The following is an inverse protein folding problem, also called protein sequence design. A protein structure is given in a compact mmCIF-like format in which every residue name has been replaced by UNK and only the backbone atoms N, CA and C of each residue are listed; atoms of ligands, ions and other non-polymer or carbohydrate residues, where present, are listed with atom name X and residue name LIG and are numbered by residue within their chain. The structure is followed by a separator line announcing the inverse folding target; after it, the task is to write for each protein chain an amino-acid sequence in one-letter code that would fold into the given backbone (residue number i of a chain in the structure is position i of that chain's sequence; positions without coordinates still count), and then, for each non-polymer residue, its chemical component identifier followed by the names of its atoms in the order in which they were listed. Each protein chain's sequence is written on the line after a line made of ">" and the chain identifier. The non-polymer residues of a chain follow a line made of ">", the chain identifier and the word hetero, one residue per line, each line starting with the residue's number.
data_IF_850855552074
#
_entry.id   IF_850855552074
#
_cell.length_a   1.000
_cell.length_b   1.000
_cell.length_c   1.000
_cell.angle_alpha   90.00
_cell.angle_beta   90.00
_cell.angle_gamma   90.00
#
_symmetry.space_group_name_H-M   'P 1'
#
loop_
_entity.id
_entity.type
_entity.pdbx_description
1 polymer ?
#
# COMPACT_ATOMS: atom_id res chain seq x y z
N UNK A 1 16.09 -4.26 20.29
CA UNK A 1 17.39 -3.98 19.87
C UNK A 1 18.14 -4.79 19.96
N UNK A 2 19.14 -4.91 19.18
CA UNK A 2 20.34 -5.71 19.16
C UNK A 2 21.90 -5.20 19.65
N UNK A 3 22.59 -5.34 20.47
CA UNK A 3 23.87 -4.81 20.57
C UNK A 3 24.77 -5.43 19.17
N UNK A 4 25.65 -5.18 18.79
CA UNK A 4 26.32 -6.04 17.61
C UNK A 4 27.48 -6.35 18.33
N UNK A 5 28.28 -7.50 17.98
CA UNK A 5 29.13 -7.95 18.55
C UNK A 5 30.74 -7.69 18.25
N UNK A 6 30.66 -6.55 17.75
CA UNK A 6 31.91 -5.90 17.30
C UNK A 6 32.87 -5.29 18.61
N UNK A 7 33.86 -4.84 18.57
CA UNK A 7 34.79 -4.13 19.05
C UNK A 7 35.01 -4.58 20.52
N UNK A 8 35.74 -4.07 21.36
CA UNK A 8 36.74 -4.27 22.78
C UNK A 8 35.85 -5.48 23.72
N UNK A 9 36.22 -6.84 23.91
CA UNK A 9 35.57 -7.29 25.01
C UNK A 9 34.47 -8.33 24.43
N UNK A 10 34.05 -7.62 22.82
CA UNK A 10 33.37 -8.88 21.98
C UNK A 10 33.77 -9.94 21.37
N UNK A 11 32.85 -10.75 20.50
CA UNK A 11 33.15 -11.94 19.85
C UNK A 11 33.85 -11.62 18.63
N UNK A 12 33.79 -10.32 18.43
CA UNK A 12 34.66 -9.98 16.91
C UNK A 12 35.20 -8.44 17.69
N UNK A 13 36.79 -8.69 17.15
CA UNK A 13 37.17 -7.42 17.22
C UNK A 13 37.94 -7.64 19.20
N UNK A 14 37.44 -8.11 19.95
CA UNK A 14 37.86 -8.10 21.24
C UNK A 14 39.09 -7.42 21.24
N UNK A 15 40.63 -7.86 20.57
CA UNK A 15 41.64 -7.43 20.94
C UNK A 15 42.09 -5.86 19.89
N UNK A 16 41.29 -5.38 19.46
CA UNK A 16 41.60 -4.05 18.94
C UNK A 16 41.45 -3.04 19.76
N UNK A 17 42.62 -1.81 18.87
CA UNK A 17 43.09 -0.80 19.98
C UNK A 17 41.58 0.10 20.17
N UNK A 18 42.17 1.58 21.06
CA UNK A 18 41.15 2.42 21.23
C UNK A 18 40.25 2.56 20.46
N UNK A 19 41.34 3.53 19.05
CA UNK A 19 41.03 4.42 18.07
C UNK A 19 39.84 3.52 17.54
N UNK A 20 40.18 1.94 16.97
CA UNK A 20 39.69 1.04 16.41
C UNK A 20 38.32 0.81 16.78
N UNK A 21 38.13 0.88 18.19
CA UNK A 21 36.92 0.20 19.18
C UNK A 21 36.21 1.67 19.17
N UNK A 22 36.65 2.42 18.47
CA UNK A 22 35.92 3.63 18.91
C UNK A 22 35.02 4.00 17.45
N UNK A 23 35.29 3.11 16.41
CA UNK A 23 34.93 3.67 15.12
C UNK A 23 33.76 2.09 14.85
N UNK A 24 34.71 0.71 15.74
CA UNK A 24 33.47 -0.34 15.56
C UNK A 24 32.66 -0.93 16.33
N UNK A 25 33.20 -0.66 18.09
CA UNK A 25 32.58 -0.76 18.80
C UNK A 25 30.81 0.00 18.99
N UNK A 26 30.31 -0.28 20.54
CA UNK A 26 29.35 0.50 20.47
C UNK A 26 27.94 0.17 19.47
N UNK A 27 27.79 -0.50 18.27
CA UNK A 27 26.60 -0.16 18.05
C UNK A 27 25.87 -0.78 18.24
N UNK A 28 24.40 -0.72 18.18
CA UNK A 28 23.30 -1.17 18.73
C UNK A 28 22.53 -0.88 16.89
N UNK A 29 21.51 -1.73 16.85
CA UNK A 29 20.18 -1.93 15.45
C UNK A 29 19.04 -2.29 16.47
N UNK A 30 18.02 -2.31 15.82
CA UNK A 30 16.86 -2.45 15.90
C UNK A 30 16.06 -2.71 14.46
N UNK A 31 15.38 -3.46 13.93
CA UNK A 31 14.81 -3.75 12.74
C UNK A 31 13.75 -4.07 13.21
N UNK A 32 12.41 -3.39 12.27
CA UNK A 32 11.24 -3.89 12.51
C UNK A 32 10.57 -4.24 10.75
N UNK A 33 9.86 -4.89 10.62
CA UNK A 33 9.63 -5.24 9.57
C UNK A 33 7.69 -5.83 9.72
N UNK A 34 7.19 -5.31 8.76
CA UNK A 34 6.23 -5.32 8.59
C UNK A 34 5.63 -5.67 7.43
N UNK A 35 5.17 -7.20 8.04
CA UNK A 35 4.13 -7.92 6.46
C UNK A 35 2.82 -7.90 6.74
N UNK A 36 1.66 -7.74 5.61
CA UNK A 36 0.28 -8.38 5.57
C UNK A 36 -0.05 -8.46 4.02
N UNK A 37 -1.71 -9.20 4.16
CA UNK A 37 -1.96 -9.55 2.94
C UNK A 37 -2.31 -7.89 2.43
N UNK A 38 -3.03 -7.91 1.68
CA UNK A 38 -3.80 -6.46 1.29
C UNK A 38 -5.28 -6.62 2.20
N UNK A 39 -5.52 -5.68 2.19
CA UNK A 39 -7.05 -5.20 2.93
C UNK A 39 -7.91 -6.12 2.18
N UNK A 40 -9.42 -6.11 2.68
CA UNK A 40 -9.92 -6.95 2.02
C UNK A 40 -10.65 -5.62 1.51
N UNK A 41 -11.27 -5.63 0.16
CA UNK A 41 -12.32 -4.87 -0.75
C UNK A 41 -13.42 -5.26 -1.18
N UNK A 42 -14.20 -4.57 -0.53
CA UNK A 42 -15.96 -4.92 -0.70
C UNK A 42 -16.05 -3.85 -1.94
N UNK A 43 -16.23 -4.91 -3.43
CA UNK A 43 -16.48 -4.53 -4.47
C UNK A 43 -18.31 -3.85 -4.71
N UNK A 44 -18.42 -2.46 -4.85
CA UNK A 44 -19.75 -2.07 -5.13
C UNK A 44 -20.06 -1.63 -6.71
N UNK A 45 -20.69 -2.15 -7.32
CA UNK A 45 -21.58 -1.10 -8.20
C UNK A 45 -22.17 -0.21 -8.27
N UNK A 46 -21.64 1.10 -8.40
CA UNK A 46 -22.20 2.04 -9.37
C UNK A 46 -23.73 2.12 -9.62
N UNK A 47 -24.52 3.00 -9.01
CA UNK A 47 -25.89 3.03 -9.70
C UNK A 47 -26.24 3.06 -11.40
N UNK A 48 -25.60 3.15 -11.81
CA UNK A 48 -25.34 2.98 -13.60
C UNK A 48 -24.62 1.38 -14.26
N UNK A 49 -25.63 0.52 -13.47
CA UNK A 49 -25.00 -0.41 -14.09
C UNK A 49 -26.02 -0.29 -15.32
N UNK A 50 -25.85 0.08 -16.08
CA UNK A 50 -26.96 0.29 -17.35
C UNK A 50 -28.28 0.35 -16.85
N UNK A 51 -28.71 1.46 -15.54
CA UNK A 51 -30.02 0.83 -15.16
C UNK A 51 -30.66 2.27 -15.52
N UNK A 52 -31.72 2.67 -16.37
CA UNK A 52 -32.51 3.68 -16.49
C UNK A 52 -33.62 2.35 -16.30
N UNK A 53 -33.40 1.16 -15.39
CA UNK A 53 -34.58 0.07 -15.24
C UNK A 53 -34.64 -0.11 -13.72
N UNK A 54 -35.83 0.56 -13.81
CA UNK A 54 -36.63 0.88 -12.79
C UNK A 54 -36.72 -0.67 -11.93
N UNK A 55 -36.30 -1.54 -12.25
CA UNK A 55 -36.57 -2.79 -11.81
C UNK A 55 -35.05 -3.56 -11.44
N UNK A 56 -33.87 -3.03 -11.17
CA UNK A 56 -32.77 -3.08 -10.31
C UNK A 56 -33.33 -3.61 -8.89
N UNK A 57 -31.89 -3.94 -8.47
CA UNK A 57 -31.47 -4.32 -7.27
C UNK A 57 -31.46 -3.31 -6.07
N UNK A 58 -30.86 -2.09 -6.90
CA UNK A 58 -30.79 -0.54 -6.45
C UNK A 58 -31.83 0.57 -6.89
N UNK A 59 -32.77 0.08 -7.50
CA UNK A 59 -34.08 0.85 -7.55
C UNK A 59 -35.49 0.19 -6.51
N UNK A 60 -35.14 -1.17 -6.16
CA UNK A 60 -35.95 -1.46 -5.48
C UNK A 60 -35.23 -1.30 -3.74
N UNK A 61 -34.63 -1.29 -3.58
CA UNK A 61 -34.23 -1.12 -2.25
C UNK A 61 -33.32 0.53 -1.75
N UNK A 62 -33.74 1.61 -2.31
CA UNK A 62 -33.58 2.85 -2.13
C UNK A 62 -32.03 3.36 -2.21
N UNK A 63 -30.90 3.67 -0.82
CA UNK A 63 -29.72 4.10 -0.91
C UNK A 63 -28.89 2.98 -0.76
N UNK A 64 -29.39 1.59 -1.08
CA UNK A 64 -28.32 0.22 -0.77
C UNK A 64 -27.08 0.63 -2.03
N UNK A 65 -26.23 0.13 -1.46
CA UNK A 65 -24.91 0.57 -2.66
C UNK A 65 -25.01 -1.25 -2.89
N UNK A 66 -25.14 -1.24 -4.79
CA UNK A 66 -25.66 -2.53 -5.36
C UNK A 66 -24.17 -3.39 -5.63
N UNK A 67 -24.02 -4.87 -5.13
CA UNK A 67 -22.78 -5.70 -5.36
C UNK A 67 -22.93 -5.97 -6.21
N UNK A 68 -21.78 -5.67 -7.36
CA UNK A 68 -21.87 -6.54 -8.74
C UNK A 68 -21.49 -8.33 -8.09
N UNK A 69 -22.05 -9.26 -9.61
CA UNK A 69 -21.60 -10.62 -9.51
C UNK A 69 -19.46 -10.97 -9.39
N UNK A 70 -19.32 -11.57 -8.07
CA UNK A 70 -18.01 -12.00 -8.79
C UNK A 70 -17.59 -13.29 -9.30
N UNK A 71 -16.71 -13.22 -9.95
CA UNK A 71 -16.72 -14.22 -10.91
C UNK A 71 -15.47 -15.68 -10.39
N UNK A 72 -16.56 -16.33 -10.23
CA UNK A 72 -15.31 -18.00 -9.66
C UNK A 72 -14.52 -17.85 -10.41
N UNK A 73 -12.93 -18.59 -10.13
CA UNK A 73 -12.00 -18.85 -10.78
C UNK A 73 -11.21 -17.61 -11.24
N UNK A 74 -11.80 -16.41 -11.10
CA UNK A 74 -10.59 -14.71 -11.54
C UNK A 74 -9.87 -14.69 -10.83
N UNK A 75 -8.54 -14.85 -11.78
CA UNK A 75 -7.61 -13.95 -10.43
C UNK A 75 -8.17 -12.71 -10.09
N UNK A 76 -7.76 -12.72 -8.90
CA UNK A 76 -8.14 -11.10 -8.28
C UNK A 76 -6.98 -9.93 -8.64
N UNK A 77 -5.87 -10.41 -8.51
CA UNK A 77 -5.15 -9.29 -9.13
C UNK A 77 -4.35 -9.66 -10.24
N UNK A 78 -3.88 -8.71 -10.86
CA UNK A 78 -2.98 -8.22 -12.46
C UNK A 78 -1.69 -7.79 -12.00
N UNK A 79 -0.86 -8.27 -12.64
CA UNK A 79 0.74 -7.40 -12.47
C UNK A 79 0.06 -5.73 -12.91
N UNK A 80 0.69 -4.72 -12.12
CA UNK A 80 0.71 -3.54 -11.75
C UNK A 80 0.59 -2.83 -12.61
N UNK A 81 -0.51 -2.11 -13.54
CA UNK A 81 -0.60 -0.92 -14.50
C UNK A 81 -0.39 -0.02 -13.87
N UNK A 82 0.14 1.14 -14.99
CA UNK A 82 -0.01 2.41 -15.24
C UNK A 82 -1.29 2.88 -15.86
N UNK A 83 -1.94 3.72 -15.26
CA UNK A 83 -3.06 4.45 -16.26
C UNK A 83 -2.82 5.70 -16.33
N UNK A 84 -3.25 6.35 -16.93
CA UNK A 84 -3.31 8.17 -17.07
C UNK A 84 -5.03 8.31 -16.83
N UNK A 85 -5.06 9.24 -16.40
CA UNK A 85 -6.55 10.07 -15.54
C UNK A 85 -6.29 11.11 -15.29
N UNK A 86 -7.19 12.00 -16.74
CA UNK A 86 -7.16 13.03 -16.68
C UNK A 86 -6.24 14.22 -16.47
N UNK A 87 -4.75 13.44 -16.87
CA UNK A 87 -3.59 14.06 -16.69
C UNK A 87 -2.61 13.59 -15.21
N UNK A 88 -3.29 13.14 -14.56
CA UNK A 88 -2.89 12.38 -13.74
C UNK A 88 -2.26 10.92 -13.61
N UNK A 89 -1.56 10.54 -13.23
CA UNK A 89 -1.27 9.28 -13.27
C UNK A 89 -1.31 7.86 -12.43
N UNK A 90 -2.26 7.26 -12.39
CA UNK A 90 -2.44 6.08 -11.31
C UNK A 90 -1.81 5.08 -11.87
N UNK A 91 -1.61 3.89 -10.59
CA UNK A 91 -1.88 2.49 -10.59
C UNK A 91 -2.79 1.71 -9.99
N UNK A 92 -2.60 0.44 -11.39
CA UNK A 92 -4.08 -0.16 -10.75
C UNK A 92 -3.35 -1.73 -10.82
N UNK A 93 -3.88 -2.72 -9.86
CA UNK A 93 -3.46 -3.82 -9.93
C UNK A 93 -5.04 -4.86 -9.38
N UNK A 94 -5.97 -4.41 -9.38
CA UNK A 94 -7.23 -5.09 -9.26
C UNK A 94 -7.96 -5.98 -11.06
N UNK A 95 -7.49 -7.05 -11.05
CA UNK A 95 -8.37 -7.46 -12.06
C UNK A 95 -9.92 -6.85 -12.30
N UNK A 96 -9.92 -6.15 -13.55
CA UNK A 96 -11.87 -5.96 -13.54
C UNK A 96 -12.60 -6.95 -13.82
N UNK A 97 -11.76 -7.96 -14.70
CA UNK A 97 -12.70 -9.29 -15.17
C UNK A 97 -12.86 -10.00 -13.86
N UNK A 98 -12.48 -9.71 -12.70
CA UNK A 98 -13.41 -10.43 -11.32
C UNK A 98 -14.28 -10.23 -10.55
N UNK A 99 -15.13 -9.33 -11.69
CA UNK A 99 -16.62 -8.75 -11.35
C UNK A 99 -17.36 -8.63 -12.45
N UNK A 100 -18.60 -8.89 -12.53
CA UNK A 100 -19.37 -8.76 -13.62
C UNK A 100 -20.68 -8.13 -13.37
N UNK A 101 -21.43 -7.86 -14.05
CA UNK A 101 -22.56 -7.28 -13.84
C UNK A 101 -23.43 -8.22 -13.15
N UNK A 102 -24.74 -7.45 -12.40
CA UNK A 102 -26.18 -8.77 -11.96
C UNK A 102 -27.33 -8.68 -13.31
N UNK A 103 -28.13 -9.17 -13.29
CA UNK A 103 -29.29 -9.58 -14.08
C UNK A 103 -30.32 -8.77 -13.56
N UNK A 104 -31.06 -7.97 -14.02
CA UNK A 104 -31.76 -7.40 -13.59
C UNK A 104 -33.09 -8.19 -12.51
N UNK A 105 -33.37 -7.11 -11.39
CA UNK A 105 -33.82 -7.81 -10.51
C UNK A 105 -33.56 -8.65 -9.61
N UNK A 106 -32.00 -8.84 -9.58
CA UNK A 106 -30.82 -10.03 -8.86
C UNK A 106 -29.81 -9.36 -7.87
N UNK A 107 -29.68 -9.58 -6.72
CA UNK A 107 -28.54 -9.02 -5.91
C UNK A 107 -27.29 -9.94 -6.57
N UNK A 108 -26.25 -9.14 -6.16
CA UNK A 108 -24.64 -9.65 -6.68
C UNK A 108 -24.48 -10.62 -5.41
N UNK A 109 -23.69 -11.50 -5.98
CA UNK A 109 -22.77 -12.31 -5.18
C UNK A 109 -21.41 -12.08 -4.62
N UNK A 110 -20.78 -11.14 -4.54
CA UNK A 110 -19.68 -10.06 -4.13
C UNK A 110 -19.82 -10.18 -2.60
N UNK A 111 -19.23 -10.90 -2.10
CA UNK A 111 -19.64 -10.91 -0.20
C UNK A 111 -18.32 -9.77 0.14
N UNK A 112 -18.50 -9.29 1.62
CA UNK A 112 -17.83 -7.67 2.28
C UNK A 112 -16.22 -8.43 2.44
N UNK A 113 -15.32 -7.73 1.53
CA UNK A 113 -14.18 -8.25 1.13
C UNK A 113 -13.49 -9.44 0.83
N UNK A 114 -14.12 -9.44 -0.53
CA UNK A 114 -14.07 -10.89 -1.32
C UNK A 114 -12.63 -10.87 -1.68
N UNK A 115 -12.21 -9.33 -2.21
CA UNK A 115 -11.09 -9.33 -3.04
C UNK A 115 -10.26 -8.57 -2.09
N UNK A 116 -9.15 -8.56 -2.67
CA UNK A 116 -8.36 -8.21 -1.89
C UNK A 116 -6.94 -7.08 -2.29
N UNK A 117 -6.54 -6.17 -1.95
CA UNK A 117 -5.51 -5.32 -2.49
C UNK A 117 -4.26 -5.58 -2.20
N UNK A 118 -2.95 -4.69 -2.63
CA UNK A 118 -1.64 -4.93 -2.61
C UNK A 118 -1.25 -5.27 -1.20
N UNK A 119 -0.42 -6.30 -0.99
CA UNK A 119 0.11 -6.73 -0.10
C UNK A 119 1.06 -5.56 0.79
N UNK A 120 1.54 -5.00 1.54
CA UNK A 120 2.23 -4.56 2.57
C UNK A 120 3.45 -5.11 3.12
N UNK A 121 4.56 -4.65 2.51
CA UNK A 121 5.98 -4.94 2.68
C UNK A 121 6.73 -3.90 3.10
N UNK A 122 7.26 -3.68 4.34
CA UNK A 122 8.10 -2.47 5.12
C UNK A 122 8.76 -3.10 6.08
N UNK A 123 10.36 -2.29 5.62
CA UNK A 123 11.63 -2.45 6.99
C UNK A 123 11.88 -1.13 7.13
N UNK A 124 11.93 -1.46 8.63
CA UNK A 124 12.13 0.28 9.41
C UNK A 124 13.40 -0.39 9.88
N UNK A 125 14.89 -0.21 9.82
CA UNK A 125 16.04 0.03 10.40
C UNK A 125 16.40 1.30 11.41
N UNK A 126 17.06 0.97 12.47
CA UNK A 126 17.18 1.89 13.22
C UNK A 126 18.95 1.34 13.83
N UNK A 127 20.06 2.43 13.77
CA UNK A 127 20.94 1.92 13.95
C UNK A 127 21.81 3.68 15.20
N UNK A 128 22.08 2.86 16.25
CA UNK A 128 22.53 3.49 17.74
C UNK A 128 23.70 3.32 17.47
N UNK A 129 24.39 4.43 17.18
CA UNK A 129 26.26 4.47 18.37
C UNK A 129 26.27 5.34 19.34
N UNK A 130 27.26 4.69 20.43
CA UNK A 130 27.27 5.55 21.36
C UNK A 130 29.10 5.65 21.17
N UNK A 131 29.04 7.11 21.77
CA UNK A 131 30.50 7.41 21.51
C UNK A 131 30.84 7.96 23.21
N UNK A 132 31.51 7.28 23.74
CA UNK A 132 32.02 7.77 25.45
C UNK A 132 33.14 8.77 24.78
N UNK A 133 32.74 10.35 25.29
CA UNK A 133 34.15 11.05 24.71
C UNK A 133 35.17 11.50 26.13
N UNK A 134 34.41 11.15 27.55
CA UNK A 134 34.95 11.52 28.32
C UNK A 134 33.78 10.85 29.62
N UNK A 135 34.38 10.83 30.58
CA UNK A 135 33.75 10.03 31.85
C UNK A 135 31.83 10.91 32.24
N UNK A 136 32.10 11.97 31.35
CA UNK A 136 30.81 13.12 31.96
C UNK A 136 30.10 13.31 30.39
N UNK A 137 30.95 12.69 29.54
CA UNK A 137 30.55 13.05 28.36
C UNK A 137 30.30 11.85 27.45
N UNK A 138 29.30 12.25 26.99
CA UNK A 138 28.93 11.12 26.07
C UNK A 138 28.05 11.66 24.39
N UNK A 139 28.34 10.91 23.68
CA UNK A 139 27.86 11.35 22.15
C UNK A 139 26.88 10.32 21.63
N UNK A 140 26.14 10.16 21.29
CA UNK A 140 25.10 9.41 20.71
C UNK A 140 24.90 9.73 18.98
N UNK A 141 24.86 8.82 18.48
CA UNK A 141 24.55 9.36 16.58
C UNK A 141 23.58 7.83 16.70
N UNK A 142 21.94 8.68 16.26
CA UNK A 142 21.52 8.15 15.29
C UNK A 142 21.39 7.70 13.97
N UNK A 143 20.68 7.01 13.24
CA UNK A 143 20.48 6.82 11.91
C UNK A 143 19.55 5.90 11.70
N UNK A 144 18.35 6.84 11.69
CA UNK A 144 16.76 5.98 11.40
C UNK A 144 16.78 5.91 9.46
N UNK A 145 16.44 4.59 9.59
CA UNK A 145 16.06 4.30 7.53
C UNK A 145 14.66 3.99 7.70
N UNK A 146 13.20 4.98 7.54
CA UNK A 146 12.18 4.15 7.58
C UNK A 146 11.93 3.96 5.94
N UNK A 147 11.22 2.83 5.85
CA UNK A 147 10.85 2.25 4.35
C UNK A 147 12.45 1.86 3.66
N UNK A 148 13.39 0.96 4.83
CA UNK A 148 14.29 1.03 4.03
C UNK A 148 14.38 0.17 2.54
N UNK A 149 13.96 -0.64 2.09
CA UNK A 149 13.69 -0.85 0.92
C UNK A 149 13.04 -0.23 0.21
N UNK A 150 12.73 1.07 0.38
CA UNK A 150 11.74 1.59 -0.83
C UNK A 150 10.63 1.30 -1.70
N UNK A 151 9.98 0.49 -0.44
CA UNK A 151 8.92 -0.57 -1.20
C UNK A 151 7.68 0.46 -1.12
N UNK A 152 6.95 0.98 -2.33
CA UNK A 152 5.84 2.01 -2.46
C UNK A 152 4.79 1.37 -1.83
N UNK A 153 3.68 2.19 -0.58
CA UNK A 153 2.93 1.30 0.14
C UNK A 153 1.56 2.33 -0.53
N UNK A 154 0.82 1.09 -1.23
CA UNK A 154 -0.43 2.04 -1.82
C UNK A 154 -1.49 2.32 -1.26
N UNK A 155 -2.18 3.21 -1.63
CA UNK A 155 -3.82 3.11 -0.33
C UNK A 155 -4.36 2.08 -1.15
N UNK A 156 -5.54 2.05 -0.11
CA UNK A 156 -6.85 0.69 -0.85
C UNK A 156 -7.07 1.29 -1.97
N UNK A 157 -7.73 0.41 -2.84
CA UNK A 157 -7.57 0.25 -4.20
C UNK A 157 -8.94 1.00 -4.36
N UNK A 158 -9.62 1.43 -5.30
CA UNK A 158 -10.93 1.64 -5.36
C UNK A 158 -12.11 1.02 -5.59
N UNK A 159 -12.92 0.87 -4.92
CA UNK A 159 -13.76 -0.38 -5.05
C UNK A 159 -14.88 -0.32 -5.67
N UNK A 160 -15.38 0.93 -6.58
CA UNK A 160 -16.09 1.49 -7.14
C UNK A 160 -16.01 0.55 -8.64
N UNK A 161 -17.40 -0.19 -9.42
CA UNK A 161 -16.96 -1.06 -10.19
C UNK A 161 -17.93 -0.48 -10.93
N UNK A 162 -17.97 -0.49 -12.51
CA UNK A 162 -18.95 -0.12 -13.55
C UNK A 162 -19.64 1.91 -13.72
N UNK A 163 -18.82 2.26 -13.24
CA UNK A 163 -18.76 4.44 -13.23
C UNK A 163 -17.87 4.44 -14.45
N UNK A 164 -17.34 3.92 -15.36
CA UNK A 164 -16.58 4.38 -16.13
C UNK A 164 -16.86 3.70 -17.44
N UNK A 165 -18.03 4.68 -18.08
CA UNK A 165 -18.08 4.28 -19.52
C UNK A 165 -17.33 5.48 -20.58
N UNK A 166 -16.58 6.61 -19.99
CA UNK A 166 -15.94 7.51 -20.63
C UNK A 166 -14.62 8.32 -20.60
N UNK A 167 -14.23 7.38 -19.97
CA UNK A 167 -12.50 7.62 -19.95
C UNK A 167 -11.54 6.95 -21.37
N UNK A 168 -11.61 7.88 -22.08
CA UNK A 168 -10.76 7.93 -23.63
C UNK A 168 -9.02 7.84 -23.49
N UNK A 169 -9.08 8.17 -22.28
CA UNK A 169 -7.75 8.18 -21.89
C UNK A 169 -6.94 7.25 -20.91
N UNK A 170 -7.72 6.33 -20.03
CA UNK A 170 -7.96 5.13 -19.57
C UNK A 170 -7.51 4.12 -20.71
N UNK A 171 -6.52 4.36 -21.90
CA UNK A 171 -5.97 2.79 -22.61
C UNK A 171 -5.18 2.23 -21.53
N UNK A 172 -5.59 1.05 -21.89
CA UNK A 172 -5.30 0.07 -21.71
C UNK A 172 -6.24 -0.68 -20.21
N UNK A 173 -6.83 -0.45 -19.21
CA UNK A 173 -7.69 -0.76 -18.64
C UNK A 173 -9.25 -0.84 -19.15
N UNK A 174 -9.35 -2.01 -19.80
CA UNK A 174 -10.55 -2.21 -20.10
C UNK A 174 -11.75 -2.24 -18.95
N UNK A 175 -12.17 -1.13 -18.06
CA UNK A 175 -13.52 -1.51 -17.55
C UNK A 175 -15.03 -1.87 -18.73
N UNK A 176 -14.96 -3.27 -18.28
CA UNK A 176 -15.91 -3.46 -19.86
C UNK A 176 -17.09 -2.65 -19.58
N UNK A 177 -17.57 -1.75 -20.77
CA UNK A 177 -18.18 -0.85 -20.99
C UNK A 177 -19.78 -0.98 -19.34
N UNK A 178 -19.74 0.52 -19.20
CA UNK A 178 -21.21 0.83 -18.71
C UNK A 178 -21.24 1.86 -19.28
N UNK A 179 -22.29 2.21 -19.86
CA UNK A 179 -22.85 4.04 -20.35
C UNK A 179 -23.00 4.36 -19.25
N UNK A 180 -22.51 5.41 -18.29
CA UNK A 180 -22.94 6.09 -17.31
C UNK A 180 -22.27 7.58 -17.16
N UNK A 181 -23.36 8.26 -18.12
CA UNK A 181 -22.71 9.68 -17.79
C UNK A 181 -23.22 10.09 -16.96
N UNK A 182 -22.46 10.10 -16.11
CA UNK A 182 -22.43 10.85 -14.40
C UNK A 182 -21.16 11.83 -14.24
N UNK A 183 -21.55 13.15 -14.37
CA UNK A 183 -20.59 14.16 -14.10
C UNK A 183 -19.85 14.08 -12.52
N UNK A 184 -18.41 13.76 -12.44
CA UNK A 184 -17.94 13.58 -10.66
C UNK A 184 -17.63 12.31 -10.24
N UNK A 185 -15.94 12.44 -10.17
CA UNK A 185 -14.81 12.12 -9.10
C UNK A 185 -15.10 10.31 -10.21
N UNK A 186 -13.69 10.32 -10.89
CA UNK A 186 -13.26 9.04 -11.71
C UNK A 186 -12.64 8.33 -10.68
N UNK A 187 -13.46 7.40 -10.19
CA UNK A 187 -12.49 6.44 -9.17
C UNK A 187 -12.81 4.90 -10.67
N UNK A 188 -11.54 4.57 -10.98
CA UNK A 188 -11.39 3.68 -11.75
C UNK A 188 -11.52 2.21 -10.67
N UNK A 189 -11.96 0.97 -10.88
CA UNK A 189 -12.07 0.17 -10.05
C UNK A 189 -10.53 -0.51 -9.64
N UNK A 190 -10.23 -0.42 -8.74
CA UNK A 190 -8.85 -1.05 -8.21
C UNK A 190 -7.46 -0.06 -8.69
N UNK A 191 -8.15 1.27 -8.84
CA UNK A 191 -6.96 2.03 -8.71
C UNK A 191 -6.74 2.76 -7.32
N UNK A 192 -4.98 2.60 -7.39
CA UNK A 192 -4.29 2.95 -5.93
C UNK A 192 -4.24 4.60 -5.92
N UNK A 193 -5.12 5.24 -5.37
CA UNK A 193 -4.76 6.75 -5.18
C UNK A 193 -4.11 7.00 -4.22
N UNK A 194 -3.02 7.15 -5.27
CA UNK A 194 -1.52 7.81 -3.87
C UNK A 194 -0.91 6.81 -3.43
N UNK A 195 0.58 6.79 -3.45
CA UNK A 195 1.46 5.70 -2.39
C UNK A 195 2.11 7.05 -1.11
N UNK A 196 2.57 5.95 -0.30
CA UNK A 196 3.08 6.31 1.06
C UNK A 196 4.49 7.17 0.47
N UNK A 197 5.04 8.32 1.11
CA UNK A 197 6.39 9.08 0.87
C UNK A 197 7.61 7.28 0.70
N UNK A 198 8.48 7.52 -0.33
CA UNK A 198 9.67 6.77 -0.44
C UNK A 198 10.17 6.55 0.78
N UNK A 199 11.07 6.58 0.56
CA UNK A 199 12.33 5.95 1.79
C UNK A 199 12.62 7.35 2.62
N UNK A 200 13.03 7.31 3.65
CA UNK A 200 13.33 8.28 4.29
C UNK A 200 14.34 8.07 5.51
N UNK A 201 15.39 8.98 5.56
CA UNK A 201 16.60 8.84 6.05
C UNK A 201 16.80 9.94 7.66
N UNK A 202 16.56 9.60 8.19
CA UNK A 202 16.87 10.91 9.85
C UNK A 202 18.28 10.71 10.06
N UNK A 203 19.23 11.33 10.46
CA UNK A 203 20.28 11.30 11.22
C UNK A 203 20.43 12.28 12.65
N UNK A 204 20.72 11.91 13.85
CA UNK A 204 20.24 12.59 14.75
C UNK A 204 21.94 12.18 15.77
N UNK A 205 22.29 13.77 16.01
CA UNK A 205 23.28 13.67 17.16
C UNK A 205 22.87 13.98 17.92
N UNK A 206 23.09 13.48 19.76
CA UNK A 206 22.82 13.64 20.79
C UNK A 206 24.28 13.90 21.28
N UNK A 207 24.29 14.79 22.41
CA UNK A 207 25.55 15.42 23.10
C UNK A 207 24.92 15.32 24.61
N UNK A 208 25.27 14.17 25.73
CA UNK A 208 25.07 14.46 26.98
C UNK A 208 26.30 14.75 27.73
N UNK A 209 26.20 15.36 28.91
CA UNK A 209 27.63 16.05 29.80
C UNK A 209 26.75 16.29 31.08
#
# INVERSE_FOLDING_TARGET
>A
MYSLPFGHGKTFGGGVNSVVNQVIGGWQTALSLTMHSGFGITPFAGTYMGDSNPNSASSLVGSYEPRPNCVAGAATNMPMQTVQIGGSIGKVNLNPGVVAPTQNGQFGNCQTGSLRGPSLKTADLNLIKQFPITERVNAQFNAQFVNLTNTPIFSVPASWWGQYSSCAACSGVRTTGVNGGGSGTTGLFGLLDGSNPGREIELALRVSF
#
